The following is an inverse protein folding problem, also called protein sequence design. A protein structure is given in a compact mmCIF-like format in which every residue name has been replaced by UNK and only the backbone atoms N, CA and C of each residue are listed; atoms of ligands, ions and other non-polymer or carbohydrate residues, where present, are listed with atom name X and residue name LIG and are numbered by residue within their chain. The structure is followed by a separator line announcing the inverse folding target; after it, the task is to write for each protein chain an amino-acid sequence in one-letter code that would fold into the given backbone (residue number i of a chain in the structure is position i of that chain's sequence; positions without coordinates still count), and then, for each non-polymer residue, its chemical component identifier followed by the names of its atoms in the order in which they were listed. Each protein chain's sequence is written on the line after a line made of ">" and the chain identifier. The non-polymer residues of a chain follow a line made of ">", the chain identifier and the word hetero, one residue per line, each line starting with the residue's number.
data_IF_843994065969
#
_entry.id   IF_843994065969
#
_cell.length_a   1.000
_cell.length_b   1.000
_cell.length_c   1.000
_cell.angle_alpha   90.00
_cell.angle_beta   90.00
_cell.angle_gamma   90.00
#
_symmetry.space_group_name_H-M   'P 1'
#
loop_
_entity.id
_entity.type
_entity.pdbx_description
1 polymer ?
#
# COMPACT_ATOMS: atom_id res chain seq x y z
N UNK A 1 2.59 -1.55 -10.05
CA UNK A 1 1.65 -0.55 -10.91
C UNK A 1 0.45 0.46 -9.71
N UNK A 2 -0.68 -0.12 -9.07
CA UNK A 2 -1.45 0.09 -8.46
C UNK A 2 -0.98 1.22 -7.55
N UNK A 3 0.30 1.36 -7.01
CA UNK A 3 1.17 2.21 -6.09
C UNK A 3 1.24 3.31 -7.37
N UNK A 4 2.09 3.03 -8.70
CA UNK A 4 2.14 4.25 -9.46
C UNK A 4 1.12 4.76 -10.21
N UNK A 5 0.10 4.51 -9.92
CA UNK A 5 -1.42 4.76 -10.39
C UNK A 5 -1.13 4.98 -11.71
N UNK A 6 -1.06 3.37 -11.95
CA UNK A 6 -1.20 3.12 -13.74
C UNK A 6 -1.81 2.04 -13.89
N UNK A 7 -2.40 1.33 -12.85
CA UNK A 7 -2.93 0.33 -13.18
C UNK A 7 -4.13 0.25 -14.44
N UNK A 8 -4.60 1.67 -14.42
CA UNK A 8 -5.80 1.49 -14.98
C UNK A 8 -5.55 1.47 -16.75
N UNK A 9 -4.09 1.47 -16.75
CA UNK A 9 -3.80 0.84 -18.29
C UNK A 9 -3.62 -0.43 -18.69
N UNK A 10 -3.98 -0.97 -17.42
CA UNK A 10 -3.36 -2.54 -17.58
C UNK A 10 -5.04 -3.45 -16.76
N UNK A 11 -5.84 -3.32 -16.32
CA UNK A 11 -7.36 -3.70 -15.82
C UNK A 11 -7.56 -5.17 -15.94
N UNK A 12 -7.54 -5.23 -17.13
CA UNK A 12 -7.46 -6.80 -18.10
C UNK A 12 -6.42 -7.48 -17.42
N UNK A 13 -5.60 -7.14 -17.56
CA UNK A 13 -4.71 -8.09 -17.48
C UNK A 13 -4.33 -8.25 -15.88
N UNK A 14 -4.41 -7.19 -15.16
CA UNK A 14 -4.49 -7.35 -13.98
C UNK A 14 -5.57 -8.48 -13.19
N UNK A 15 -6.98 -8.24 -13.76
CA UNK A 15 -7.91 -8.95 -13.63
C UNK A 15 -7.80 -10.16 -13.98
N UNK A 16 -7.39 -10.61 -15.16
CA UNK A 16 -7.21 -11.91 -15.54
C UNK A 16 -5.75 -12.93 -14.61
N UNK A 17 -5.07 -12.23 -14.55
CA UNK A 17 -3.60 -12.79 -13.57
C UNK A 17 -4.26 -13.00 -12.24
N UNK A 18 -4.99 -12.19 -11.45
CA UNK A 18 -5.82 -12.70 -10.71
C UNK A 18 -6.58 -13.52 -10.25
N UNK A 19 -7.74 -13.77 -11.27
CA UNK A 19 -8.41 -14.64 -11.52
C UNK A 19 -7.79 -15.94 -11.81
N UNK A 20 -7.02 -16.10 -12.77
CA UNK A 20 -6.07 -17.39 -12.49
C UNK A 20 -5.68 -17.73 -11.32
N UNK A 21 -4.78 -17.08 -10.72
CA UNK A 21 -4.09 -17.06 -8.94
C UNK A 21 -4.88 -17.86 -8.16
N UNK A 22 -6.82 -17.80 -8.18
CA UNK A 22 -7.85 -17.93 -7.56
C UNK A 22 -8.39 -17.08 -6.21
N UNK A 23 -7.56 -15.65 -7.11
CA UNK A 23 -8.12 -14.24 -6.41
C UNK A 23 -9.43 -13.81 -7.09
N UNK A 24 -10.56 -14.26 -6.98
CA UNK A 24 -11.30 -13.25 -7.58
C UNK A 24 -11.62 -12.07 -7.09
N UNK A 25 -11.50 -10.49 -8.09
CA UNK A 25 -11.15 -9.77 -7.29
C UNK A 25 -12.14 -9.23 -6.60
N UNK A 26 -13.85 -9.84 -6.68
CA UNK A 26 -14.95 -9.55 -5.86
C UNK A 26 -15.29 -10.92 -4.44
N UNK A 27 -14.21 -11.50 -4.17
CA UNK A 27 -14.45 -12.51 -3.45
C UNK A 27 -13.73 -11.87 -1.89
N UNK A 28 -14.84 -11.41 -1.38
CA UNK A 28 -14.10 -10.92 0.10
C UNK A 28 -13.09 -12.55 0.51
N UNK A 29 -11.43 -11.72 0.49
CA UNK A 29 -10.72 -12.78 0.84
C UNK A 29 -10.87 -13.54 2.90
N UNK A 30 -11.49 -15.00 2.92
CA UNK A 30 -11.95 -14.61 4.27
C UNK A 30 -10.50 -14.53 5.01
N UNK A 31 -10.97 -13.69 6.18
CA UNK A 31 -9.73 -12.96 7.16
C UNK A 31 -9.09 -14.12 7.73
N UNK A 32 -9.32 -15.68 7.83
CA UNK A 32 -9.28 -16.71 8.46
C UNK A 32 -7.72 -16.80 7.78
N UNK A 33 -7.19 -16.17 6.89
CA UNK A 33 -5.71 -16.08 5.83
C UNK A 33 -4.81 -15.72 6.97
N UNK A 34 -5.73 -14.83 8.33
CA UNK A 34 -4.85 -14.30 9.22
C UNK A 34 -4.19 -15.45 10.71
N UNK A 35 -5.55 -15.92 10.71
CA UNK A 35 -5.51 -16.98 11.93
C UNK A 35 -4.08 -17.89 12.34
N UNK A 36 -3.32 -18.11 10.53
CA UNK A 36 -1.79 -18.31 11.31
C UNK A 36 -0.75 -17.84 11.46
N UNK A 37 -1.56 -15.95 12.12
CA UNK A 37 -0.65 -14.86 12.83
C UNK A 37 -0.81 -14.69 14.23
N UNK A 38 -2.24 -15.78 14.47
CA UNK A 38 -3.29 -15.17 15.88
C UNK A 38 -2.31 -16.48 16.83
N UNK A 39 -1.80 -16.01 17.90
CA UNK A 39 -1.54 -16.50 19.30
C UNK A 39 -2.95 -17.47 20.12
N UNK A 40 -2.32 -18.13 21.17
CA UNK A 40 -3.47 -18.85 21.89
C UNK A 40 -4.17 -17.42 22.56
N UNK A 41 -3.98 -16.12 23.00
CA UNK A 41 -4.74 -15.37 23.22
C UNK A 41 -5.45 -14.83 22.68
N UNK A 42 -5.89 -14.93 21.27
CA UNK A 42 -6.20 -14.40 20.16
C UNK A 42 -5.93 -13.03 19.69
N UNK A 43 -4.65 -12.89 19.99
CA UNK A 43 -3.88 -11.69 19.62
C UNK A 43 -3.03 -12.06 18.32
N UNK A 44 -2.07 -11.02 17.90
CA UNK A 44 -1.66 -11.34 16.84
C UNK A 44 -0.34 -11.66 16.94
N UNK A 45 0.78 -12.78 17.18
CA UNK A 45 2.42 -13.20 17.58
C UNK A 45 2.96 -12.16 17.98
N UNK A 46 3.89 -11.53 18.77
CA UNK A 46 4.67 -10.62 19.17
C UNK A 46 5.83 -11.00 18.10
N UNK A 47 6.13 -12.14 17.66
CA UNK A 47 7.52 -12.74 16.83
C UNK A 47 7.36 -11.91 15.53
N UNK A 48 5.94 -11.48 14.90
CA UNK A 48 5.78 -11.01 13.74
C UNK A 48 6.48 -9.63 13.65
N UNK A 49 7.03 -9.02 14.71
CA UNK A 49 7.81 -7.75 15.43
C UNK A 49 8.58 -7.69 14.20
N UNK A 50 9.65 -8.76 14.19
CA UNK A 50 10.92 -9.12 13.58
C UNK A 50 11.04 -9.02 11.95
N UNK A 51 9.51 -8.80 11.01
CA UNK A 51 9.06 -8.91 9.90
C UNK A 51 8.69 -7.05 9.81
N UNK A 52 9.49 -6.11 9.59
CA UNK A 52 9.48 -4.63 9.42
C UNK A 52 8.19 -4.70 8.14
N UNK A 53 8.67 -5.44 6.98
CA UNK A 53 8.16 -5.60 5.86
C UNK A 53 6.13 -5.79 5.71
N UNK A 54 6.20 -7.01 6.64
CA UNK A 54 4.87 -8.11 6.61
C UNK A 54 4.26 -6.81 7.84
N UNK A 55 4.98 -6.18 8.71
CA UNK A 55 4.02 -5.04 9.37
C UNK A 55 3.21 -4.02 8.67
N UNK A 56 4.12 -3.58 8.51
CA UNK A 56 3.57 -2.62 7.07
C UNK A 56 2.58 -2.98 6.35
N UNK A 57 2.74 -3.91 5.39
CA UNK A 57 1.97 -4.88 4.73
C UNK A 57 0.74 -5.50 5.24
N UNK A 58 0.59 -5.33 6.68
CA UNK A 58 -0.73 -6.05 7.96
C UNK A 58 -1.55 -4.54 8.02
N UNK A 59 -0.71 -3.63 8.00
CA UNK A 59 -1.41 -2.46 8.50
C UNK A 59 -2.22 -2.11 7.11
N UNK A 60 -1.46 -1.73 6.04
CA UNK A 60 -2.20 -1.63 4.93
C UNK A 60 -3.40 -2.21 4.45
N UNK A 61 -3.18 -4.00 4.72
CA UNK A 61 -4.14 -4.65 4.53
C UNK A 61 -5.51 -4.34 5.62
N UNK A 62 -5.12 -4.09 7.15
CA UNK A 62 -6.08 -3.49 7.80
C UNK A 62 -7.32 -2.72 7.51
N UNK A 63 -6.63 -1.71 6.68
CA UNK A 63 -7.74 -0.63 6.51
C UNK A 63 -8.31 -0.86 5.10
N UNK A 64 -8.11 -2.41 4.57
CA UNK A 64 -9.30 -2.78 3.41
C UNK A 64 -10.93 -3.91 4.47
N UNK A 65 -10.72 -3.54 5.47
CA UNK A 65 -11.74 -4.08 6.35
C UNK A 65 -13.35 -3.42 6.07
N UNK A 66 -13.94 -4.48 5.99
CA UNK A 66 -15.19 -4.20 5.72
C UNK A 66 -16.18 -4.25 7.45
N UNK A 67 -17.29 -4.19 7.70
CA UNK A 67 -17.92 -4.18 9.17
C UNK A 67 -17.86 -5.88 9.35
N UNK A 68 -17.37 -6.16 10.90
CA UNK A 68 -18.08 -7.34 11.04
C UNK A 68 -16.12 -8.12 10.92
N UNK A 69 -15.26 -7.53 10.55
CA UNK A 69 -13.83 -8.28 10.47
C UNK A 69 -13.06 -7.71 11.89
N UNK A 70 -13.40 -8.37 13.11
CA UNK A 70 -12.98 -7.97 14.01
C UNK A 70 -11.11 -7.87 14.41
N UNK A 71 -10.89 -9.10 13.43
CA UNK A 71 -9.28 -9.66 13.18
C UNK A 71 -8.12 -8.41 12.68
N UNK A 72 -9.68 -7.77 11.61
CA UNK A 72 -8.60 -6.75 10.89
C UNK A 72 -8.65 -5.28 11.38
N UNK A 73 -9.51 -5.03 12.45
CA UNK A 73 -9.23 -3.86 13.57
C UNK A 73 -8.22 -4.14 14.40
N UNK A 74 -7.90 -5.53 14.89
CA UNK A 74 -7.07 -5.87 15.81
C UNK A 74 -5.72 -5.45 15.27
N UNK A 75 -5.30 -5.93 13.97
CA UNK A 75 -4.46 -6.41 12.96
C UNK A 75 -4.06 -4.64 12.73
N UNK A 76 -4.94 -3.47 12.22
CA UNK A 76 -4.36 -2.14 12.49
C UNK A 76 -3.69 -1.93 13.73
N UNK A 77 -4.61 -1.91 15.34
CA UNK A 77 -3.99 -1.50 16.44
C UNK A 77 -2.80 -2.07 16.58
N UNK A 78 -2.48 -3.29 16.15
CA UNK A 78 -1.20 -4.35 16.77
C UNK A 78 -0.21 -3.53 15.83
N UNK A 79 -0.38 -3.81 14.48
CA UNK A 79 0.80 -3.26 13.30
C UNK A 79 1.00 -2.02 13.59
N UNK A 80 0.33 -0.63 13.83
CA UNK A 80 0.31 0.67 14.24
C UNK A 80 0.90 0.99 15.85
N UNK A 81 0.54 0.17 16.65
CA UNK A 81 1.75 0.37 17.54
C UNK A 81 2.91 -0.04 17.29
N UNK A 82 3.33 -1.28 16.48
CA UNK A 82 4.61 -2.08 16.24
C UNK A 82 5.71 -0.55 15.61
N UNK A 83 4.83 -0.06 14.51
CA UNK A 83 5.03 0.90 13.70
C UNK A 83 5.59 2.08 14.30
N UNK A 84 5.46 2.86 15.44
CA UNK A 84 5.01 3.87 16.28
C UNK A 84 6.30 3.59 17.09
N UNK A 85 6.21 2.55 17.96
CA UNK A 85 7.28 1.99 18.83
C UNK A 85 8.68 1.96 18.03
N UNK A 86 9.11 1.18 16.76
CA UNK A 86 10.01 1.73 16.24
C UNK A 86 10.41 2.65 15.23
N UNK A 87 9.61 3.81 14.96
CA UNK A 87 9.75 4.95 14.91
C UNK A 87 10.46 6.03 15.36
N UNK A 88 9.83 5.90 16.76
CA UNK A 88 10.11 6.16 17.94
C UNK A 88 11.57 5.91 19.02
N UNK A 89 11.88 4.66 18.58
CA UNK A 89 13.41 3.83 18.67
C UNK A 89 14.11 3.99 17.69
N UNK A 90 13.57 5.08 16.97
CA UNK A 90 14.82 5.09 15.77
C UNK A 90 15.38 4.17 14.89
N UNK A 91 14.77 2.96 14.67
CA UNK A 91 15.10 1.68 14.43
C UNK A 91 14.65 2.21 12.81
N UNK A 92 14.57 2.68 12.24
CA UNK A 92 14.67 2.97 10.80
C UNK A 92 16.05 3.78 10.24
N UNK A 93 16.09 3.60 9.29
CA UNK A 93 17.05 4.88 8.09
C UNK A 93 15.89 6.13 7.47
N UNK A 94 16.41 7.04 7.20
CA UNK A 94 15.76 8.47 7.06
C UNK A 94 14.99 7.68 6.28
N UNK A 95 15.15 7.24 5.05
CA UNK A 95 13.98 6.58 4.09
C UNK A 95 12.95 5.66 4.30
N UNK A 96 13.08 4.76 4.85
CA UNK A 96 12.25 3.86 5.38
C UNK A 96 11.64 4.32 7.06
N UNK A 97 12.18 5.48 7.35
CA UNK A 97 11.19 5.92 8.67
C UNK A 97 10.12 7.21 7.92
N UNK A 98 10.54 7.64 6.58
CA UNK A 98 9.84 8.41 5.86
C UNK A 98 8.50 7.84 5.42
N UNK A 99 8.71 6.63 5.11
CA UNK A 99 7.40 5.80 4.27
C UNK A 99 6.96 5.29 5.94
N UNK A 100 7.48 4.74 6.48
CA UNK A 100 6.99 4.00 7.73
C UNK A 100 5.15 5.59 8.17
N UNK A 101 6.01 6.62 8.12
CA UNK A 101 5.28 8.10 8.89
C UNK A 101 4.33 8.08 7.81
N UNK A 102 4.31 8.11 6.48
CA UNK A 102 3.40 8.10 5.31
C UNK A 102 2.30 7.29 4.88
N UNK A 103 2.61 5.93 5.52
CA UNK A 103 1.61 4.93 5.49
C UNK A 103 1.10 4.94 6.58
N UNK A 104 1.19 5.51 8.03
CA UNK A 104 0.74 5.54 9.08
C UNK A 104 -0.54 6.66 8.98
N UNK A 105 0.29 7.95 8.38
CA UNK A 105 -0.84 9.17 8.13
C UNK A 105 -2.03 8.76 7.15
N UNK A 106 -1.30 8.23 6.14
CA UNK A 106 -1.81 7.86 4.44
C UNK A 106 -2.27 6.56 3.75
N UNK A 107 -2.79 5.64 4.54
CA UNK A 107 -2.93 4.48 4.31
C UNK A 107 -3.33 4.13 2.50
N UNK A 108 -2.62 3.39 1.97
CA UNK A 108 -2.70 3.46 0.66
C UNK A 108 -4.45 3.33 0.41
N UNK A 109 -5.21 2.59 0.42
CA UNK A 109 -6.26 2.12 0.35
C UNK A 109 -7.51 3.71 1.00
N UNK A 110 -6.63 4.79 1.29
CA UNK A 110 -7.76 5.92 1.96
C UNK A 110 -7.13 6.67 1.59
N UNK A 111 -6.35 6.65 0.43
CA UNK A 111 -5.89 8.06 -0.32
C UNK A 111 -5.88 7.82 -1.79
N UNK A 112 -5.76 8.94 -2.24
CA UNK A 112 -5.79 9.09 -3.61
C UNK A 112 -4.62 8.87 -4.40
N UNK A 113 -4.32 7.64 -5.46
CA UNK A 113 -3.18 7.11 -5.75
C UNK A 113 -2.29 8.38 -6.77
N UNK A 114 -2.79 9.35 -7.12
CA UNK A 114 -2.48 10.78 -7.81
C UNK A 114 -1.02 11.31 -6.83
N UNK A 115 -1.43 11.49 -5.24
CA UNK A 115 -1.52 11.72 -3.91
C UNK A 115 0.57 10.97 -3.49
N UNK A 116 0.10 9.72 -3.23
CA UNK A 116 0.39 8.66 -3.03
C UNK A 116 1.80 7.96 -3.76
N UNK A 117 1.53 8.55 -5.26
CA UNK A 117 2.22 7.55 -6.37
C UNK A 117 3.51 8.54 -6.60
N UNK A 118 3.47 9.37 -6.23
CA UNK A 118 5.08 10.50 -5.86
C UNK A 118 6.09 10.16 -4.98
N UNK A 119 5.99 9.77 -3.53
CA UNK A 119 6.65 9.29 -2.64
C UNK A 119 7.02 7.82 -2.89
N UNK A 120 6.12 6.94 -4.07
CA UNK A 120 6.41 5.52 -4.10
C UNK A 120 7.83 5.59 -4.86
N UNK A 121 7.93 6.64 -6.10
CA UNK A 121 8.94 6.67 -6.80
C UNK A 121 10.18 6.51 -5.94
N UNK A 122 10.19 7.19 -4.28
CA UNK A 122 11.72 7.07 -3.48
C UNK A 122 11.83 5.32 -3.46
N UNK A 123 10.95 4.16 -3.45
CA UNK A 123 10.89 3.27 -2.51
C UNK A 123 12.01 2.33 -2.92
N UNK A 124 11.95 2.71 -4.39
CA UNK A 124 12.27 1.25 -5.75
C UNK A 124 13.93 1.60 -4.83
N UNK A 125 14.51 2.54 -4.29
CA UNK A 125 16.15 2.45 -4.12
C UNK A 125 16.93 1.26 -4.04
N UNK A 126 16.14 -0.06 -3.92
CA UNK A 126 16.80 -1.05 -3.55
C UNK A 126 16.74 -2.15 -4.75
N UNK A 127 15.67 -1.83 -5.58
CA UNK A 127 15.62 -3.10 -6.58
C UNK A 127 16.20 -2.66 -8.15
N UNK A 128 17.21 -3.11 -8.05
CA UNK A 128 18.21 -2.91 -9.56
C UNK A 128 17.58 -4.00 -10.20
N UNK A 129 16.24 -3.57 -10.80
CA UNK A 129 15.91 -4.60 -11.56
C UNK A 129 15.27 -4.02 -13.21
N UNK A 130 16.10 -4.16 -14.12
CA UNK A 130 15.63 -3.11 -15.66
C UNK A 130 14.02 -3.00 -16.02
N UNK A 131 13.19 -4.18 -15.68
CA UNK A 131 11.38 -3.85 -15.85
C UNK A 131 10.88 -2.94 -14.96
N UNK A 132 11.66 -2.58 -13.38
CA UNK A 132 11.51 -1.84 -12.58
C UNK A 132 11.15 -0.01 -13.60
N UNK A 133 12.75 -0.05 -13.31
CA UNK A 133 13.03 1.00 -14.40
C UNK A 133 12.20 1.85 -15.47
N UNK A 134 11.57 0.55 -16.42
CA UNK A 134 10.67 0.96 -17.26
C UNK A 134 9.54 1.24 -16.88
N UNK A 135 8.85 0.83 -15.67
CA UNK A 135 7.69 1.43 -15.30
C UNK A 135 7.52 2.68 -14.89
N UNK A 136 8.97 2.81 -13.95
CA UNK A 136 8.78 3.93 -12.98
C UNK A 136 8.75 5.46 -14.08
N UNK A 137 9.80 5.09 -15.55
CA UNK A 137 9.53 6.40 -16.75
C UNK A 137 8.28 5.98 -17.30
N UNK A 138 7.35 5.57 -17.29
CA UNK A 138 6.54 5.35 -17.86
C UNK A 138 5.14 5.85 -16.88
N UNK A 139 5.85 5.87 -15.40
CA UNK A 139 4.63 6.29 -14.37
C UNK A 139 4.79 7.97 -14.69
N UNK A 140 5.85 8.26 -14.14
CA UNK A 140 6.33 9.55 -14.64
C UNK A 140 6.17 10.61 -16.00
N UNK A 141 6.00 9.54 -16.76
CA UNK A 141 5.62 10.50 -18.09
C UNK A 141 3.84 10.36 -18.28
N UNK A 142 3.03 9.43 -17.33
CA UNK A 142 1.94 9.61 -17.66
C UNK A 142 1.06 10.18 -16.51
N UNK A 143 2.23 10.29 -15.01
CA UNK A 143 1.74 11.87 -14.21
C UNK A 143 1.57 13.36 -14.77
N UNK A 144 2.46 13.19 -15.72
CA UNK A 144 2.98 14.43 -15.95
C UNK A 144 1.83 15.19 -17.50
N UNK A 145 1.54 14.09 -18.27
CA UNK A 145 0.12 14.04 -18.74
C UNK A 145 -1.31 14.30 -18.26
N UNK A 146 -1.61 13.42 -17.06
CA UNK A 146 -2.34 13.99 -16.36
C UNK A 146 -2.55 14.97 -15.73
N UNK A 147 -1.25 15.58 -14.76
CA UNK A 147 -1.13 17.16 -14.35
C UNK A 147 -1.42 17.67 -15.21
N UNK A 148 -1.23 18.08 -16.91
CA UNK A 148 -1.09 18.87 -17.88
C UNK A 148 -2.59 18.77 -17.99
N UNK A 149 -3.59 17.47 -18.36
CA UNK A 149 -4.72 17.44 -18.48
C UNK A 149 -5.42 18.48 -17.40
N UNK A 150 -5.63 17.68 -16.43
CA UNK A 150 -6.19 18.82 -15.21
C UNK A 150 -5.73 20.08 -15.06
N UNK A 151 -4.61 20.86 -15.39
CA UNK A 151 -4.53 22.18 -15.47
C UNK A 151 -5.40 22.89 -16.44
N UNK A 152 -5.38 22.07 -17.90
CA UNK A 152 -6.31 22.63 -18.69
C UNK A 152 -7.68 22.69 -17.99
N UNK A 153 -8.06 21.50 -17.65
CA UNK A 153 -9.85 21.36 -16.58
C UNK A 153 -9.94 22.73 -16.08
N UNK A 154 -8.88 23.02 -14.79
CA UNK A 154 -9.04 24.07 -13.94
C UNK A 154 -9.21 25.40 -14.44
N UNK A 155 -8.23 25.50 -15.48
CA UNK A 155 -8.32 26.92 -16.05
C UNK A 155 -9.65 26.84 -17.06
N UNK A 156 -10.08 25.86 -17.68
CA UNK A 156 -11.59 25.98 -18.48
C UNK A 156 -13.10 26.36 -17.27
N UNK A 157 -12.68 26.08 -16.16
CA UNK A 157 -13.90 25.99 -15.12
C UNK A 157 -13.31 27.40 -14.46
N UNK A 158 -12.15 27.66 -14.54
CA UNK A 158 -11.80 29.20 -13.75
C UNK A 158 -12.20 30.15 -14.35
N UNK A 159 -12.75 29.77 -15.54
CA UNK A 159 -13.45 31.17 -16.46
C UNK A 159 -14.37 31.36 -16.74
#
# INVERSE_FOLDING_TARGET
>A
MQRLNIDYHFQEEIGDFLNNKVIKPCTSMSTEVFDKFIDKRGKFNERLCRNMKGIRDLYEASHLSIAGEDILDEAEQFSKQVLKGRLLGNCFDNHEAKLVRNTLQNPSHKSLAMFTGREFFGDFHNMNNGWLGSFKDFAKIDFNLQQHLHRLQIHQISR
#
